data_IF_802516139851
#
_entry.id   IF_802516139851
#
_cell.length_a   1.000
_cell.length_b   1.000
_cell.length_c   1.000
_cell.angle_alpha   90.00
_cell.angle_beta   90.00
_cell.angle_gamma   90.00
#
_symmetry.space_group_name_H-M   'P 1'
#
loop_
_entity.id
_entity.type
_entity.pdbx_description
1 polymer ?
#
# COMPACT_ATOMS: atom_id res chain seq x y z
N UNK A 1 7.98 -4.05 4.45
CA UNK A 1 8.01 -5.31 5.94
C UNK A 1 6.93 -5.24 6.49
N UNK A 2 6.64 -4.09 7.07
CA UNK A 2 5.56 -3.81 8.14
C UNK A 2 4.12 -4.47 7.42
N UNK A 3 4.21 -4.18 6.37
CA UNK A 3 2.64 -5.17 5.52
C UNK A 3 3.31 -6.33 5.38
N UNK A 4 4.82 -7.19 5.41
CA UNK A 4 4.00 -8.74 5.38
C UNK A 4 4.28 -9.09 6.86
N UNK A 5 4.76 -8.51 7.99
CA UNK A 5 4.41 -8.98 9.56
C UNK A 5 2.80 -8.72 9.48
N UNK A 6 2.09 -7.84 9.46
CA UNK A 6 0.92 -8.07 9.27
C UNK A 6 -0.15 -7.99 8.93
N UNK A 7 0.23 -8.72 7.67
CA UNK A 7 -0.19 -10.00 6.75
C UNK A 7 0.35 -11.38 7.06
N UNK A 8 1.36 -11.44 7.74
CA UNK A 8 1.27 -12.84 8.51
C UNK A 8 0.36 -13.23 9.70
N UNK A 9 -0.10 -12.27 10.60
CA UNK A 9 -0.66 -12.25 11.66
C UNK A 9 -2.46 -12.41 11.57
N UNK A 10 -2.73 -11.58 10.38
CA UNK A 10 -4.08 -11.00 9.95
C UNK A 10 -4.76 -12.09 9.05
N UNK A 11 -3.76 -13.04 8.15
CA UNK A 11 -4.19 -13.81 7.08
C UNK A 11 -3.40 -15.21 7.15
N UNK A 12 -2.91 -15.17 8.32
CA UNK A 12 -1.75 -16.94 8.28
C UNK A 12 -0.68 -16.55 7.24
N UNK A 13 0.03 -15.85 6.48
CA UNK A 13 0.61 -15.89 4.90
C UNK A 13 1.40 -14.09 4.80
N UNK A 14 2.24 -14.65 4.56
CA UNK A 14 3.60 -13.26 3.83
C UNK A 14 2.52 -12.28 2.82
N UNK A 15 2.75 -11.50 2.18
CA UNK A 15 2.53 -10.71 1.09
C UNK A 15 2.01 -12.03 -0.02
N UNK A 16 1.76 -11.38 -0.80
CA UNK A 16 1.67 -12.27 -2.05
C UNK A 16 0.30 -13.16 -1.68
N UNK A 17 -0.86 -12.50 -1.03
CA UNK A 17 -2.16 -13.56 -1.14
C UNK A 17 -3.31 -12.30 -1.92
N UNK A 18 -4.15 -13.40 -2.17
CA UNK A 18 -5.57 -12.80 -2.87
C UNK A 18 -6.96 -13.01 -2.27
N UNK A 19 -7.68 -12.50 -1.83
CA UNK A 19 -8.66 -12.21 -1.23
C UNK A 19 -10.12 -12.86 -1.93
N UNK A 20 -9.91 -13.00 -3.50
CA UNK A 20 -11.38 -13.04 -4.49
C UNK A 20 -12.12 -14.24 -3.93
N UNK A 21 -11.44 -15.27 -3.48
CA UNK A 21 -12.70 -16.18 -2.95
C UNK A 21 -13.21 -16.36 -1.35
N UNK A 22 -12.73 -15.28 -1.22
CA UNK A 22 -13.65 -14.85 0.17
C UNK A 22 -12.85 -15.51 1.61
N UNK A 23 -11.69 -16.06 0.96
CA UNK A 23 -10.53 -16.21 1.98
C UNK A 23 -9.01 -16.13 1.25
N UNK A 24 -7.57 -16.25 2.27
CA UNK A 24 -6.75 -15.96 2.07
C UNK A 24 -5.88 -16.92 1.22
N UNK A 25 -6.01 -16.76 -0.08
CA UNK A 25 -5.02 -17.56 -1.19
C UNK A 25 -3.57 -17.02 -1.08
N UNK A 26 -2.72 -18.13 -0.90
CA UNK A 26 -1.29 -17.77 -1.09
C UNK A 26 -0.58 -18.28 -1.89
N UNK A 27 0.13 -17.64 -2.92
CA UNK A 27 0.76 -18.03 -3.72
C UNK A 27 2.08 -16.91 -4.16
N UNK A 28 3.66 -17.34 -3.42
CA UNK A 28 4.36 -15.52 -3.81
C UNK A 28 4.90 -16.09 -5.43
N UNK A 29 4.58 -16.85 -6.48
CA UNK A 29 4.47 -16.67 -7.70
C UNK A 29 3.89 -16.29 -8.77
N UNK A 30 2.41 -17.04 -8.20
CA UNK A 30 1.07 -16.31 -9.10
C UNK A 30 0.48 -15.09 -8.89
N UNK A 31 0.78 -14.54 -7.89
CA UNK A 31 0.93 -13.36 -6.97
C UNK A 31 1.74 -12.59 -6.52
N UNK A 32 2.64 -12.44 -7.76
CA UNK A 32 3.64 -11.12 -8.13
C UNK A 32 3.00 -10.74 -8.60
N UNK A 33 3.64 -9.39 -8.41
CA UNK A 33 3.03 -7.70 -9.10
C UNK A 33 3.80 -8.15 -10.39
N UNK A 34 4.89 -8.06 -10.67
CA UNK A 34 5.30 -8.04 -12.05
C UNK A 34 4.61 -9.15 -13.10
N UNK A 35 4.41 -10.60 -12.31
CA UNK A 35 3.82 -11.41 -13.30
C UNK A 35 2.45 -11.58 -13.49
N UNK A 36 1.72 -10.60 -12.56
CA UNK A 36 -0.09 -10.56 -12.82
C UNK A 36 0.03 -8.90 -14.33
N UNK A 37 0.81 -8.02 -13.91
CA UNK A 37 0.75 -6.74 -14.57
C UNK A 37 1.26 -7.15 -16.21
N UNK A 38 2.49 -8.09 -16.26
CA UNK A 38 2.58 -8.64 -17.62
C UNK A 38 2.10 -9.59 -18.60
N UNK A 39 1.10 -10.36 -17.43
CA UNK A 39 -0.22 -11.84 -17.99
C UNK A 39 -0.97 -10.85 -18.14
N UNK A 40 -1.62 -9.76 -17.62
CA UNK A 40 -2.39 -8.54 -17.80
C UNK A 40 -3.92 -9.83 -16.88
N UNK A 41 -3.58 -9.77 -16.05
CA UNK A 41 -4.06 -10.83 -15.11
C UNK A 41 -5.14 -9.60 -14.08
N UNK A 42 -4.27 -8.48 -14.11
CA UNK A 42 -4.57 -7.20 -13.42
C UNK A 42 -5.67 -6.15 -14.05
N UNK A 43 -6.54 -5.61 -13.64
CA UNK A 43 -7.70 -4.64 -14.43
C UNK A 43 -6.90 -3.24 -13.43
N UNK A 44 -6.59 -2.97 -12.17
CA UNK A 44 -6.17 -1.73 -12.11
C UNK A 44 -4.68 -2.08 -10.98
N UNK A 45 -3.71 -1.44 -10.80
CA UNK A 45 -2.68 -0.57 -9.71
C UNK A 45 -3.31 0.08 -8.67
N UNK A 46 -3.04 -0.34 -7.41
CA UNK A 46 -3.14 0.66 -6.10
C UNK A 46 -1.48 0.11 -5.73
N UNK A 47 -0.44 1.51 -6.26
CA UNK A 47 0.41 1.93 -5.22
C UNK A 47 0.86 2.57 -3.89
N UNK A 48 1.18 1.90 -2.85
CA UNK A 48 1.38 2.31 -1.49
C UNK A 48 3.10 2.27 -1.10
N UNK A 49 3.00 3.75 -0.71
CA UNK A 49 4.20 3.90 -0.55
C UNK A 49 4.33 5.30 0.15
N UNK A 50 4.66 5.45 1.60
CA UNK A 50 4.91 6.39 2.19
C UNK A 50 6.26 6.87 2.37
N UNK A 51 7.47 6.37 2.50
CA UNK A 51 8.63 6.01 2.74
C UNK A 51 9.82 6.50 1.82
N UNK A 52 9.82 5.56 0.78
CA UNK A 52 10.86 5.64 -0.03
C UNK A 52 10.43 6.64 -1.91
N UNK A 53 10.83 7.94 -1.82
CA UNK A 53 9.94 8.28 -2.79
C UNK A 53 10.01 8.17 -4.47
N UNK A 54 11.75 7.18 -4.03
CA UNK A 54 12.56 6.60 -5.46
C UNK A 54 11.40 5.22 -5.86
N UNK A 55 11.12 4.83 -4.53
CA UNK A 55 9.95 3.32 -4.74
C UNK A 55 8.82 3.82 -5.79
N UNK A 56 8.80 3.88 -6.80
CA UNK A 56 7.58 4.41 -7.96
C UNK A 56 7.39 3.22 -8.52
N UNK A 57 5.90 3.18 -9.04
CA UNK A 57 5.27 1.96 -9.58
C UNK A 57 6.15 1.59 -10.51
N UNK A 58 5.30 0.53 -11.02
CA UNK A 58 5.94 -0.46 -12.31
C UNK A 58 4.87 0.24 -13.33
N UNK A 59 5.88 0.54 -14.58
CA UNK A 59 5.16 1.03 -15.43
C UNK A 59 4.21 -0.25 -16.30
N UNK A 60 2.81 0.20 -16.40
CA UNK A 60 1.47 -0.18 -16.49
C UNK A 60 0.64 0.76 -17.95
N UNK A 61 -0.16 0.22 -18.43
CA UNK A 61 -0.88 1.16 -19.18
C UNK A 61 -2.60 0.76 -18.52
N UNK A 62 -2.53 0.14 -17.26
CA UNK A 62 -4.20 -0.37 -16.55
C UNK A 62 -4.43 1.35 -15.53
N UNK A 63 -5.17 1.44 -15.15
CA UNK A 63 -5.63 2.42 -14.38
C UNK A 63 -5.05 2.44 -12.81
N UNK A 64 -4.65 3.76 -12.50
CA UNK A 64 -3.12 3.46 -11.28
C UNK A 64 -3.14 4.81 -10.46
N UNK A 65 -3.85 3.98 -9.05
CA UNK A 65 -3.78 5.10 -7.85
C UNK A 65 -2.45 5.05 -7.13
N UNK A 66 -2.34 6.00 -7.16
CA UNK A 66 -0.98 6.02 -6.08
C UNK A 66 -1.34 6.61 -5.08
N UNK A 67 -1.30 5.92 -3.74
CA UNK A 67 -0.98 6.32 -2.45
C UNK A 67 0.02 6.72 -1.52
N UNK A 68 0.72 7.65 -1.77
CA UNK A 68 2.63 8.26 -1.68
C UNK A 68 2.86 9.31 -1.26
N UNK A 69 4.38 9.04 -0.45
CA UNK A 69 4.76 10.23 0.13
C UNK A 69 4.75 11.62 -0.80
N UNK A 70 4.42 13.20 -0.02
CA UNK A 70 3.95 14.41 -0.90
C UNK A 70 5.59 14.07 -1.49
N UNK A 71 5.92 14.68 -2.83
CA UNK A 71 7.05 15.28 -3.26
C UNK A 71 7.60 13.61 -3.99
N UNK A 72 7.10 12.60 -4.17
CA UNK A 72 7.74 11.40 -4.93
C UNK A 72 7.52 11.42 -6.48
N UNK A 73 8.51 11.45 -7.23
CA UNK A 73 8.34 12.14 -8.83
C UNK A 73 8.00 10.70 -9.50
N UNK A 74 7.28 10.70 -10.00
CA UNK A 74 6.81 9.96 -11.17
C UNK A 74 7.05 10.05 -12.61
N UNK A 75 7.48 9.15 -12.86
CA UNK A 75 7.47 8.66 -14.71
C UNK A 75 6.41 9.28 -15.64
N UNK A 76 5.84 8.58 -15.08
CA UNK A 76 4.00 7.96 -15.44
C UNK A 76 3.21 9.28 -14.57
N UNK A 77 2.24 9.98 -15.03
CA UNK A 77 0.82 10.58 -14.50
C UNK A 77 0.22 9.36 -14.28
N UNK A 78 -0.17 9.07 -12.93
CA UNK A 78 -1.01 8.43 -12.57
C UNK A 78 -2.56 8.93 -12.65
N UNK A 79 -3.74 7.68 -12.66
CA UNK A 79 -5.10 8.46 -13.23
C UNK A 79 -5.55 9.27 -11.55
N UNK A 80 -4.95 8.90 -10.39
CA UNK A 80 -5.16 9.22 -9.09
C UNK A 80 -3.82 9.36 -8.19
N UNK A 81 -3.04 10.15 -8.00
CA UNK A 81 -2.05 10.62 -6.93
C UNK A 81 -2.50 11.58 -5.35
N UNK A 82 -2.90 10.55 -4.45
CA UNK A 82 -3.08 10.77 -3.17
C UNK A 82 -2.04 10.93 -2.58
N UNK A 83 -1.06 12.35 -2.20
CA UNK A 83 -0.29 12.62 -1.26
C UNK A 83 -0.16 12.53 0.03
N UNK A 84 0.23 11.62 1.01
CA UNK A 84 -0.05 11.12 2.33
C UNK A 84 1.52 11.50 3.14
N UNK A 85 0.67 11.78 4.50
CA UNK A 85 2.29 12.47 5.53
C UNK A 85 2.83 10.65 5.38
N UNK A 86 4.42 10.79 5.77
CA UNK A 86 5.76 10.13 5.94
C UNK A 86 5.54 9.73 7.35
N UNK A 87 5.25 8.19 8.12
CA UNK A 87 5.39 7.51 9.39
C UNK A 87 6.37 8.04 10.13
N UNK A 88 6.39 9.14 11.14
CA UNK A 88 7.97 9.15 11.75
C UNK A 88 8.34 10.45 11.50
N UNK A 89 7.63 11.37 10.31
CA UNK A 89 8.23 12.56 10.10
C UNK A 89 6.82 13.40 10.68
N UNK A 90 5.61 13.06 9.72
CA UNK A 90 4.51 13.65 9.89
C UNK A 90 3.62 13.55 10.58
N UNK A 91 3.32 11.77 11.00
CA UNK A 91 2.52 11.63 12.13
C UNK A 91 3.40 10.32 12.88
N UNK A 92 2.30 9.58 13.78
CA UNK A 92 2.56 8.35 14.49
C UNK A 92 2.53 7.13 13.83
N UNK A 93 3.46 6.32 14.15
CA UNK A 93 2.96 5.09 13.59
C UNK A 93 4.10 3.77 14.00
N UNK A 94 3.90 2.41 13.43
CA UNK A 94 4.99 1.76 13.76
C UNK A 94 5.83 0.76 12.84
N UNK A 95 7.00 1.06 12.57
CA UNK A 95 7.70 -0.10 11.64
C UNK A 95 8.88 -0.96 12.54
N UNK A 96 8.55 -2.26 11.64
CA UNK A 96 9.75 -3.41 11.84
C UNK A 96 10.85 -3.49 10.74
N UNK A 97 11.84 -3.45 11.96
CA UNK A 97 13.66 -3.86 11.75
C UNK A 97 13.79 -4.97 10.57
N UNK A 98 14.68 -4.73 9.23
CA UNK A 98 15.01 -5.87 8.99
C UNK A 98 15.88 -6.83 9.69
N UNK A 99 16.61 -6.19 10.71
CA UNK A 99 17.20 -7.83 11.17
C UNK A 99 16.75 -8.53 12.37
N UNK A 100 15.71 -8.23 12.66
CA UNK A 100 14.82 -8.67 13.98
C UNK A 100 13.52 -8.37 13.98
N UNK A 101 12.69 -9.21 14.30
CA UNK A 101 10.83 -9.10 15.06
C UNK A 101 11.02 -7.94 15.88
N UNK A 102 11.82 -6.80 15.47
CA UNK A 102 11.60 -5.05 16.67
C UNK A 102 10.48 -4.63 16.07
N UNK A 103 9.34 -4.49 16.62
CA UNK A 103 8.67 -3.20 16.06
C UNK A 103 8.69 -2.20 17.04
N UNK A 104 9.10 -1.19 16.32
CA UNK A 104 9.69 0.52 16.40
C UNK A 104 8.24 1.21 16.39
N UNK A 105 8.04 2.11 17.51
CA UNK A 105 6.53 3.36 17.65
C UNK A 105 8.03 4.59 17.07
N UNK A 106 6.59 4.73 15.79
CA UNK A 106 8.12 6.18 15.10
C UNK A 106 6.93 7.41 15.85
N UNK A 107 7.55 8.14 16.23
CA UNK A 107 7.10 9.54 16.66
C UNK A 107 7.06 10.51 15.53
N UNK A 108 5.74 11.39 15.72
CA UNK A 108 5.72 12.18 14.95
C UNK A 108 6.48 13.73 14.87
N UNK A 109 7.37 14.21 14.53
CA UNK A 109 8.41 14.97 14.40
C UNK A 109 7.68 16.68 13.65
N UNK A 110 6.47 16.71 12.94
CA UNK A 110 5.85 17.93 12.39
C UNK A 110 4.80 17.78 12.27
N UNK A 111 3.71 18.80 12.70
CA UNK A 111 2.98 19.17 12.08
C UNK A 111 2.52 19.04 10.30
N UNK A 112 1.68 18.64 9.50
CA UNK A 112 1.63 18.25 8.00
C UNK A 112 0.16 18.01 8.19
N UNK A 113 -0.75 18.91 7.42
CA UNK A 113 -1.79 18.88 6.40
C UNK A 113 -2.18 18.02 5.82
N UNK A 114 -1.64 16.77 5.60
CA UNK A 114 -1.44 15.73 5.08
C UNK A 114 -2.14 14.50 5.37
N UNK A 115 -2.83 13.81 5.11
CA UNK A 115 -3.53 12.53 5.72
C UNK A 115 -2.61 11.66 5.94
N UNK A 116 -2.53 10.46 6.88
CA UNK A 116 -2.17 9.44 7.23
C UNK A 116 -2.40 8.40 5.87
N UNK A 117 -1.77 7.70 5.94
CA UNK A 117 -1.61 6.13 4.43
C UNK A 117 -2.98 5.61 5.44
N UNK A 118 -3.43 5.35 6.80
CA UNK A 118 -4.47 4.21 7.08
C UNK A 118 -5.69 5.19 7.24
N UNK A 119 -5.68 6.56 7.51
CA UNK A 119 -6.61 7.35 6.90
C UNK A 119 -7.57 6.97 5.42
N UNK A 120 -6.52 7.51 4.48
CA UNK A 120 -6.48 7.14 3.18
C UNK A 120 -7.39 5.92 3.00
N UNK A 121 -6.41 4.79 3.42
CA UNK A 121 -7.22 3.60 3.12
C UNK A 121 -7.91 3.35 3.26
N UNK A 122 -8.39 3.96 4.48
CA UNK A 122 -9.94 3.37 5.16
C UNK A 122 -11.28 4.10 4.80
N UNK A 123 -10.89 5.44 4.26
CA UNK A 123 -11.85 6.30 3.52
C UNK A 123 -12.07 5.82 2.27
N UNK A 124 -11.11 5.20 1.82
CA UNK A 124 -11.30 3.82 0.17
C UNK A 124 -12.13 2.99 0.39
N UNK A 125 -11.83 2.35 1.59
CA UNK A 125 -12.86 1.21 2.02
C UNK A 125 -14.22 1.38 2.63
N UNK A 126 -14.64 2.30 3.20
CA UNK A 126 -15.77 3.00 3.68
C UNK A 126 -16.84 3.48 2.66
N UNK A 127 -16.00 3.98 1.13
CA UNK A 127 -16.63 4.34 -0.01
C UNK A 127 -16.91 2.73 -0.52
N UNK A 128 -16.07 2.05 -0.49
CA UNK A 128 -16.07 0.88 -1.69
C UNK A 128 -17.60 0.07 -1.11
N UNK A 129 -17.77 -0.30 0.55
CA UNK A 129 -18.74 -0.67 1.01
C UNK A 129 -20.01 -0.31 1.15
N UNK A 130 -20.01 1.43 1.13
CA UNK A 130 -21.56 1.91 0.88
C UNK A 130 -22.03 1.33 -0.79
N UNK A 131 -21.28 1.75 -1.65
CA UNK A 131 -21.55 1.40 -3.25
C UNK A 131 -21.83 -0.42 -3.51
N UNK A 132 -21.58 -1.32 -2.33
CA UNK A 132 -21.86 -2.70 -2.50
C UNK A 132 -23.13 -3.07 -1.44
N UNK A 133 -23.46 -1.88 -0.93
CA UNK A 133 -25.15 -1.86 -0.01
C UNK A 133 -25.94 -1.07 -0.94
N UNK A 134 -26.19 -0.60 -1.59
CA UNK A 134 -26.51 -0.17 -2.74
C UNK A 134 -27.41 -0.81 -3.84
#
# INVERSE_FOLDING_TARGET
QTANQVCGWTSGYAARVSFAKGYPAYDPFLLDTHTLLENGEADALVWVQAFNANATPPKTSLPTIVVARSGMTLETEPDVFIPVGTPGIDHTGHAYRLDNVVAIRLKKLRDSNLPSTATVLNAIEQHLREEVVC
#
